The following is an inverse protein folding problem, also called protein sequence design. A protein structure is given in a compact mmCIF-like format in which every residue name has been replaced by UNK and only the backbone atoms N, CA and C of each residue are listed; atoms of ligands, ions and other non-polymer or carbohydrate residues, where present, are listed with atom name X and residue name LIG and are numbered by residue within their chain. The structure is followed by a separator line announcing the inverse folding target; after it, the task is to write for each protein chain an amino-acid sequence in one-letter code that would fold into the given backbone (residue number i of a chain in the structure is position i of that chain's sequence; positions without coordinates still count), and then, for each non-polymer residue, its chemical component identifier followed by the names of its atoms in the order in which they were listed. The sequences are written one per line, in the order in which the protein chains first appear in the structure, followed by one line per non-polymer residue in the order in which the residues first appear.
data_IF_272745705272
#
_entry.id   IF_272745705272
#
_cell.length_a   1.000
_cell.length_b   1.000
_cell.length_c   1.000
_cell.angle_alpha   90.00
_cell.angle_beta   90.00
_cell.angle_gamma   90.00
#
_symmetry.space_group_name_H-M   'P 1'
#
loop_
_entity.id
_entity.type
_entity.pdbx_description
1 polymer ?
#
# COMPACT_ATOMS: atom_id res chain seq x y z
N UNK A 1 8.67 19.68 24.03
CA UNK A 1 7.07 20.69 24.31
C UNK A 1 7.40 21.09 22.73
N UNK A 2 6.25 20.60 22.23
CA UNK A 2 6.48 21.40 20.77
C UNK A 2 5.28 22.78 21.16
N UNK A 3 6.20 23.79 21.10
CA UNK A 3 5.09 25.17 21.28
C UNK A 3 3.83 24.99 19.85
N UNK A 4 2.89 25.52 20.37
CA UNK A 4 2.15 25.36 19.61
C UNK A 4 2.06 27.15 19.04
N UNK A 5 1.75 26.91 17.67
CA UNK A 5 2.31 27.96 17.10
C UNK A 5 0.84 29.10 16.96
N UNK A 6 1.39 29.89 17.22
CA UNK A 6 0.56 31.28 18.01
C UNK A 6 -0.07 31.98 16.53
N UNK A 7 0.18 31.53 15.57
CA UNK A 7 -0.07 32.24 14.31
C UNK A 7 -1.43 32.50 14.35
N UNK A 8 -2.28 33.83 14.01
CA UNK A 8 -3.78 33.39 13.85
C UNK A 8 -3.56 33.81 12.49
N UNK A 9 -4.03 33.40 11.66
CA UNK A 9 -4.32 33.17 9.75
C UNK A 9 -4.98 34.55 9.94
N UNK A 10 -4.89 35.84 8.69
CA UNK A 10 -5.98 36.64 8.48
C UNK A 10 -6.56 36.29 7.80
N UNK A 11 -7.98 36.51 8.40
CA UNK A 11 -9.17 35.89 7.54
C UNK A 11 -9.73 36.07 6.12
N UNK A 12 -8.50 37.57 5.91
CA UNK A 12 -9.10 38.09 4.64
C UNK A 12 -7.08 37.85 3.93
N UNK A 13 -6.92 37.02 3.13
CA UNK A 13 -5.35 37.06 2.82
C UNK A 13 -5.67 36.63 1.28
N UNK A 14 -5.57 37.39 0.31
CA UNK A 14 -5.24 37.68 -1.33
C UNK A 14 -4.02 36.55 -1.19
N UNK A 15 -3.50 35.96 -0.75
CA UNK A 15 -2.43 35.26 -0.83
C UNK A 15 -2.81 33.79 -0.79
N UNK A 16 -3.49 33.94 0.00
CA UNK A 16 -4.19 32.16 0.01
C UNK A 16 -5.65 32.36 -0.48
N UNK A 17 -6.16 33.60 -1.29
CA UNK A 17 -7.21 33.27 -1.97
C UNK A 17 -6.71 32.73 -3.24
N UNK A 18 -5.86 33.27 -3.89
CA UNK A 18 -5.00 33.30 -5.00
C UNK A 18 -4.30 32.02 -5.24
N UNK A 19 -3.75 31.67 -4.70
CA UNK A 19 -3.58 30.14 -4.29
C UNK A 19 -4.35 28.91 -4.21
N UNK A 20 -5.57 29.49 -3.59
CA UNK A 20 -6.92 28.50 -3.30
C UNK A 20 -7.43 28.63 -4.86
N UNK A 21 -7.54 29.59 -5.56
CA UNK A 21 -8.11 29.88 -6.87
C UNK A 21 -7.02 28.88 -8.29
N UNK A 22 -5.90 29.11 -7.77
CA UNK A 22 -4.75 28.44 -8.74
C UNK A 22 -4.95 27.29 -8.90
N UNK A 23 -5.02 26.40 -7.33
CA UNK A 23 -5.36 25.06 -7.07
C UNK A 23 -6.39 24.16 -7.75
N UNK A 24 -7.83 25.63 -7.66
CA UNK A 24 -9.33 25.31 -8.15
C UNK A 24 -8.97 25.07 -9.66
N UNK A 25 -8.23 26.14 -10.19
CA UNK A 25 -8.06 25.84 -11.79
C UNK A 25 -7.28 24.69 -12.06
N UNK A 26 -6.20 24.33 -11.94
CA UNK A 26 -5.02 23.20 -11.90
C UNK A 26 -6.10 22.20 -12.09
N UNK A 27 -7.26 21.83 -10.70
CA UNK A 27 -8.02 20.18 -10.49
C UNK A 27 -8.60 20.60 -11.53
N UNK A 28 -9.28 21.83 -12.04
CA UNK A 28 -10.15 21.77 -13.17
C UNK A 28 -9.50 21.57 -14.34
N UNK A 29 -8.65 22.11 -15.07
CA UNK A 29 -7.63 21.49 -16.19
C UNK A 29 -7.35 19.74 -15.82
N UNK A 30 -6.88 19.66 -14.74
CA UNK A 30 -6.40 17.56 -14.50
C UNK A 30 -8.22 17.25 -14.98
N UNK A 31 -9.20 17.38 -14.65
CA UNK A 31 -10.61 17.23 -14.40
C UNK A 31 -10.82 17.13 -16.43
N UNK A 32 -11.04 17.73 -16.70
CA UNK A 32 -11.37 18.54 -17.93
C UNK A 32 -9.92 17.43 -18.87
N UNK A 33 -9.38 16.78 -18.40
CA UNK A 33 -8.01 16.18 -19.45
C UNK A 33 -8.79 15.00 -19.23
N UNK A 34 -9.66 14.75 -19.98
CA UNK A 34 -10.78 13.61 -20.23
C UNK A 34 -11.10 13.41 -22.02
N UNK A 35 -10.29 12.76 -22.77
CA UNK A 35 -10.70 10.79 -22.82
C UNK A 35 -9.63 10.68 -23.15
N UNK A 36 -8.28 9.90 -22.36
CA UNK A 36 -7.68 8.84 -22.77
C UNK A 36 -8.48 7.70 -22.94
N UNK A 37 -8.51 6.98 -23.89
CA UNK A 37 -9.27 5.63 -24.16
C UNK A 37 -9.16 4.87 -23.09
N UNK A 38 -10.08 4.06 -22.62
CA UNK A 38 -10.62 3.29 -21.24
C UNK A 38 -8.74 2.63 -21.45
N UNK A 39 -8.43 2.19 -20.45
CA UNK A 39 -6.96 1.41 -20.08
C UNK A 39 -7.22 -0.02 -20.08
N UNK A 40 -8.51 -0.42 -20.64
CA UNK A 40 -9.09 -2.18 -20.54
C UNK A 40 -9.84 -2.00 -21.75
N UNK A 41 -9.77 -3.07 -22.53
CA UNK A 41 -10.25 -3.62 -23.86
C UNK A 41 -11.96 -3.43 -24.01
N UNK A 42 -12.61 -3.71 -24.53
CA UNK A 42 -14.56 -4.23 -24.39
C UNK A 42 -14.43 -5.75 -23.91
N UNK A 43 -13.23 -6.35 -24.55
CA UNK A 43 -13.66 -8.03 -23.59
C UNK A 43 -13.27 -8.16 -22.34
N UNK A 44 -11.77 -7.32 -22.25
CA UNK A 44 -11.82 -6.81 -20.36
C UNK A 44 -12.66 -6.90 -19.80
N UNK A 45 -13.53 -5.81 -20.67
CA UNK A 45 -14.76 -4.88 -19.64
C UNK A 45 -16.02 -5.73 -19.25
N UNK A 46 -16.31 -6.64 -20.19
CA UNK A 46 -17.33 -7.59 -20.17
C UNK A 46 -16.94 -8.54 -19.17
N UNK A 47 -15.82 -9.46 -19.40
CA UNK A 47 -15.51 -10.38 -18.35
C UNK A 47 -15.40 -9.36 -16.64
N UNK A 48 -14.94 -8.20 -16.70
CA UNK A 48 -15.24 -7.83 -14.76
C UNK A 48 -16.73 -7.40 -14.69
N UNK A 49 -17.70 -7.11 -15.61
CA UNK A 49 -19.31 -7.33 -15.68
C UNK A 49 -19.94 -8.30 -14.98
N UNK A 50 -19.17 -9.60 -16.64
CA UNK A 50 -19.46 -11.01 -15.55
C UNK A 50 -19.67 -11.49 -14.35
N UNK A 51 -18.16 -11.27 -14.07
CA UNK A 51 -17.45 -11.90 -12.66
C UNK A 51 -17.93 -10.91 -11.61
N UNK A 52 -18.90 -9.70 -11.41
CA UNK A 52 -19.34 -9.07 -10.75
C UNK A 52 -20.56 -9.53 -10.58
N UNK A 53 -21.45 -10.09 -11.66
CA UNK A 53 -22.60 -10.67 -11.70
C UNK A 53 -22.59 -12.18 -11.45
N UNK A 54 -21.45 -13.15 -11.25
CA UNK A 54 -21.83 -14.15 -10.98
C UNK A 54 -21.72 -14.57 -9.68
N UNK A 55 -23.21 -14.83 -9.69
CA UNK A 55 -23.65 -15.92 -8.13
C UNK A 55 -23.33 -16.49 -8.02
N UNK A 56 -22.40 -17.69 -8.03
CA UNK A 56 -21.85 -18.68 -7.96
C UNK A 56 -20.53 -18.31 -6.90
N UNK A 57 -20.04 -16.82 -6.78
CA UNK A 57 -19.05 -16.39 -6.10
C UNK A 57 -19.76 -15.64 -4.74
N UNK A 58 -19.63 -16.51 -3.49
CA UNK A 58 -19.96 -16.22 -2.26
C UNK A 58 -18.84 -15.73 -1.29
N UNK A 59 -18.85 -14.49 -0.94
CA UNK A 59 -17.98 -14.07 -0.25
C UNK A 59 -19.05 -13.90 1.82
N UNK A 60 -18.83 -14.86 2.17
CA UNK A 60 -19.40 -15.07 3.70
C UNK A 60 -19.04 -14.19 4.21
N UNK A 61 -19.62 -13.10 5.47
CA UNK A 61 -19.32 -12.47 6.34
C UNK A 61 -18.38 -13.46 7.38
N UNK A 62 -17.72 -12.78 7.90
CA UNK A 62 -17.35 -13.17 9.01
C UNK A 62 -18.25 -13.60 10.52
N UNK A 63 -18.05 -14.58 10.61
CA UNK A 63 -18.57 -15.07 12.17
C UNK A 63 -18.39 -14.05 13.15
N UNK A 64 -17.52 -13.56 13.31
CA UNK A 64 -16.78 -12.41 14.45
C UNK A 64 -16.26 -11.99 14.05
N UNK A 65 -16.23 -10.68 14.32
CA UNK A 65 -14.61 -9.45 14.15
C UNK A 65 -14.17 -10.19 15.12
N UNK A 66 -12.46 -10.65 15.01
CA UNK A 66 -11.48 -11.22 15.88
C UNK A 66 -10.32 -9.69 16.22
N UNK A 67 -10.80 -8.54 15.42
CA UNK A 67 -9.76 -7.47 15.58
C UNK A 67 -9.51 -7.22 17.44
N UNK A 68 -10.83 -7.18 17.89
CA UNK A 68 -10.87 -6.89 19.56
C UNK A 68 -9.58 -7.69 20.06
N UNK A 69 -10.26 -9.30 20.26
CA UNK A 69 -9.70 -10.21 20.70
C UNK A 69 -7.82 -10.12 20.20
N UNK A 70 -7.68 -10.14 18.95
CA UNK A 70 -6.30 -10.24 18.22
C UNK A 70 -5.29 -8.75 18.76
N UNK A 71 -6.20 -7.57 18.67
CA UNK A 71 -5.57 -6.54 19.40
C UNK A 71 -5.30 -6.62 20.75
N UNK A 72 -5.91 -7.27 21.72
CA UNK A 72 -5.38 -7.65 22.89
C UNK A 72 -4.34 -7.91 23.07
N UNK A 73 -4.30 -9.26 22.37
CA UNK A 73 -3.15 -10.01 21.93
C UNK A 73 -1.83 -9.60 21.43
N UNK A 74 -1.82 -8.43 20.96
CA UNK A 74 -1.29 -7.57 20.30
C UNK A 74 -0.48 -6.96 21.57
N UNK A 75 -1.45 -5.90 21.87
CA UNK A 75 -1.14 -5.05 23.16
C UNK A 75 -0.33 -5.71 24.16
N UNK A 76 -0.73 -6.89 24.43
CA UNK A 76 -0.05 -7.69 25.62
C UNK A 76 1.24 -8.54 25.31
N UNK A 77 1.59 -8.86 24.13
CA UNK A 77 2.66 -8.60 23.50
C UNK A 77 4.00 -7.38 23.48
N UNK A 78 3.05 -6.54 23.06
CA UNK A 78 4.51 -5.39 23.18
C UNK A 78 4.41 -4.88 24.78
N UNK A 79 3.56 -5.15 25.69
CA UNK A 79 3.87 -4.68 26.81
C UNK A 79 4.93 -5.68 26.87
N UNK A 80 4.86 -6.70 27.19
CA UNK A 80 6.25 -7.57 27.87
C UNK A 80 7.43 -7.13 26.73
N UNK A 81 7.31 -6.94 25.19
CA UNK A 81 8.21 -6.55 25.13
C UNK A 81 8.83 -5.15 25.60
N UNK A 82 8.14 -4.18 26.25
CA UNK A 82 9.28 -3.02 26.76
C UNK A 82 9.42 -3.77 28.03
N UNK A 83 8.87 -4.34 28.92
CA UNK A 83 9.12 -4.98 30.60
C UNK A 83 10.28 -5.41 29.86
N UNK A 84 10.63 -6.50 29.20
CA UNK A 84 11.93 -7.30 29.11
C UNK A 84 13.17 -6.40 27.85
N UNK A 85 12.86 -5.09 27.76
CA UNK A 85 13.70 -4.07 26.85
C UNK A 85 13.71 -3.98 25.43
N UNK A 86 13.17 -4.94 24.86
CA UNK A 86 13.36 -5.40 23.80
C UNK A 86 12.54 -3.98 22.58
N UNK A 87 11.79 -3.31 23.21
CA UNK A 87 11.23 -2.60 22.36
C UNK A 87 11.47 -1.68 23.06
N UNK A 88 11.37 -0.09 22.84
CA UNK A 88 11.49 1.28 23.80
C UNK A 88 10.09 1.67 24.03
N UNK A 89 9.54 2.51 25.00
CA UNK A 89 8.31 3.25 25.05
C UNK A 89 7.88 3.88 23.78
N UNK A 90 8.37 4.68 23.15
CA UNK A 90 8.12 5.01 21.93
C UNK A 90 7.76 4.81 20.65
N UNK A 91 8.46 3.01 20.39
CA UNK A 91 8.45 2.06 19.51
C UNK A 91 6.99 1.58 20.08
N UNK A 92 6.77 1.43 21.33
CA UNK A 92 5.04 0.88 21.95
C UNK A 92 4.19 1.97 21.49
N UNK A 93 4.39 2.83 21.44
CA UNK A 93 3.25 3.89 21.25
C UNK A 93 2.89 3.67 19.97
N UNK A 94 3.92 3.93 18.75
CA UNK A 94 3.64 3.62 17.75
C UNK A 94 3.41 2.08 16.93
N UNK A 95 3.40 1.12 17.62
CA UNK A 95 3.30 -0.07 16.97
C UNK A 95 2.11 -0.30 17.83
N UNK A 96 1.47 0.43 18.68
CA UNK A 96 0.49 0.45 19.36
C UNK A 96 -1.40 1.02 18.44
N UNK A 97 -1.68 0.09 17.96
CA UNK A 97 -2.77 1.07 16.69
C UNK A 97 -3.93 0.62 18.04
N UNK A 98 -4.69 1.97 18.14
CA UNK A 98 -5.72 2.07 19.18
C UNK A 98 -7.26 1.86 18.50
N UNK A 99 -7.32 2.85 16.90
CA UNK A 99 -8.42 2.87 15.91
C UNK A 99 -8.12 1.85 14.69
N UNK A 100 -8.10 0.75 14.87
CA UNK A 100 -7.58 -0.64 13.49
C UNK A 100 -8.83 -1.05 12.33
N UNK A 101 -8.92 -0.84 11.42
CA UNK A 101 -10.03 -1.19 10.83
C UNK A 101 -9.78 -2.81 10.19
N UNK A 102 -10.83 -3.04 10.46
CA UNK A 102 -11.08 -4.78 9.81
C UNK A 102 -10.52 -5.03 8.66
N UNK A 103 -9.79 -6.33 8.72
CA UNK A 103 -9.09 -6.23 7.46
C UNK A 103 -10.28 -6.58 6.59
N UNK A 104 -10.42 -6.06 4.96
CA UNK A 104 -11.17 -6.81 3.82
C UNK A 104 -10.27 -8.10 2.75
N UNK A 105 -11.54 -8.83 3.14
CA UNK A 105 -10.95 -10.04 1.64
C UNK A 105 -11.52 -9.09 0.59
N UNK A 106 -11.12 -9.48 -0.36
CA UNK A 106 -11.72 -8.90 -1.81
C UNK A 106 -10.57 -9.55 -2.56
N UNK A 107 -11.15 -9.93 -3.82
CA UNK A 107 -10.56 -10.62 -5.66
C UNK A 107 -10.36 -9.93 -6.55
N UNK A 108 -9.04 -9.88 -6.46
CA UNK A 108 -8.64 -8.67 -8.21
C UNK A 108 -8.51 -9.96 -8.62
N UNK A 109 -9.25 -9.71 -10.32
CA UNK A 109 -9.30 -10.23 -11.63
C UNK A 109 -8.09 -10.29 -12.35
N UNK A 110 -7.35 -11.93 -12.71
CA UNK A 110 -6.36 -11.74 -13.41
C UNK A 110 -6.61 -11.86 -14.89
N UNK A 111 -7.21 -10.42 -15.35
CA UNK A 111 -8.05 -10.47 -17.17
C UNK A 111 -6.77 -10.66 -18.11
N UNK A 112 -5.07 -10.54 -17.99
CA UNK A 112 -4.74 -10.99 -19.02
C UNK A 112 -3.72 -12.41 -18.93
N UNK A 113 -5.04 -13.33 -18.32
CA UNK A 113 -4.62 -14.74 -18.08
C UNK A 113 -5.83 -15.37 -18.87
N UNK A 114 -7.07 -15.00 -18.73
CA UNK A 114 -8.18 -15.57 -19.09
C UNK A 114 -9.06 -14.34 -19.22
N UNK A 115 -9.29 -13.30 -20.71
CA UNK A 115 -9.97 -12.07 -20.71
C UNK A 115 -11.84 -12.90 -20.95
N UNK A 116 -12.17 -14.13 -20.85
CA UNK A 116 -13.88 -14.32 -20.59
C UNK A 116 -14.11 -15.11 -19.55
N UNK A 117 -12.94 -15.89 -18.29
CA UNK A 117 -13.05 -16.24 -17.05
C UNK A 117 -12.09 -15.68 -16.13
N UNK A 118 -11.66 -14.56 -16.17
CA UNK A 118 -11.09 -14.07 -15.30
C UNK A 118 -10.97 -14.61 -14.15
N UNK A 119 -9.50 -16.15 -13.53
CA UNK A 119 -9.15 -15.96 -12.32
C UNK A 119 -9.29 -14.71 -11.43
N UNK A 120 -9.59 -15.02 -10.17
CA UNK A 120 -9.51 -14.23 -9.15
C UNK A 120 -8.31 -14.52 -8.05
N UNK A 121 -7.95 -13.22 -7.91
CA UNK A 121 -6.50 -13.64 -6.70
C UNK A 121 -7.20 -12.93 -5.54
N UNK A 122 -7.73 -13.84 -4.42
CA UNK A 122 -7.89 -13.29 -2.97
C UNK A 122 -6.63 -12.17 -2.54
N UNK A 123 -7.06 -11.05 -1.73
CA UNK A 123 -6.05 -9.98 -0.97
C UNK A 123 -6.83 -9.79 0.00
N UNK A 124 -6.47 -10.12 1.28
CA UNK A 124 -6.54 -9.53 2.66
C UNK A 124 -6.19 -8.09 2.60
N UNK A 125 -7.01 -7.14 2.87
CA UNK A 125 -6.11 -5.70 2.50
C UNK A 125 -6.22 -5.63 4.59
N UNK A 126 -4.63 -5.57 5.00
CA UNK A 126 -4.20 -5.05 5.87
C UNK A 126 -3.87 -3.86 6.13
N UNK A 127 -4.40 -2.56 5.70
CA UNK A 127 -4.91 -1.27 5.35
C UNK A 127 -5.52 -0.67 6.55
N UNK A 128 -4.58 -0.24 7.68
CA UNK A 128 -5.59 0.62 8.27
C UNK A 128 -5.39 -0.62 9.76
N UNK A 129 -4.96 -1.78 9.18
CA UNK A 129 -5.72 -2.67 9.82
C UNK A 129 -4.43 -2.90 11.44
N UNK A 130 -4.14 -3.88 12.78
CA UNK A 130 -3.82 -3.87 13.44
C UNK A 130 -2.48 -4.29 13.53
N UNK A 131 -2.19 -4.58 12.09
CA UNK A 131 -0.59 -5.34 11.99
C UNK A 131 0.28 -4.37 11.53
N UNK A 132 -0.28 -3.03 10.86
CA UNK A 132 0.58 -2.11 9.76
C UNK A 132 1.13 -1.48 10.07
N UNK A 133 1.33 -1.16 11.45
CA UNK A 133 2.55 -0.58 12.25
C UNK A 133 3.15 -0.85 12.44
N UNK A 134 3.15 -2.20 12.86
CA UNK A 134 4.35 -3.65 12.92
C UNK A 134 4.97 -3.97 12.04
N UNK A 135 4.31 -4.14 10.72
CA UNK A 135 4.67 -4.34 9.36
C UNK A 135 5.66 -2.99 8.82
N UNK A 136 5.41 -1.64 8.74
CA UNK A 136 6.00 -0.72 8.80
C UNK A 136 7.38 -0.75 9.27
N UNK A 137 7.00 -0.84 10.69
CA UNK A 137 8.40 -1.01 11.81
C UNK A 137 9.38 -1.78 11.22
N UNK A 138 8.91 -3.26 10.96
CA UNK A 138 9.96 -4.13 10.78
C UNK A 138 10.53 -4.25 9.57
N UNK A 139 9.69 -3.38 8.24
CA UNK A 139 10.43 -3.31 6.85
C UNK A 139 11.42 -2.32 6.78
N UNK A 140 10.99 -1.10 7.72
CA UNK A 140 11.92 -0.63 8.31
C UNK A 140 13.59 -0.79 8.39
N UNK A 141 13.28 -1.57 9.80
CA UNK A 141 14.22 -2.44 10.19
C UNK A 141 14.91 -3.43 9.17
N UNK A 142 14.36 -4.20 8.23
CA UNK A 142 15.03 -5.15 7.17
C UNK A 142 15.63 -4.38 6.42
N UNK A 143 15.28 -3.45 5.82
CA UNK A 143 15.41 -2.65 4.48
C UNK A 143 16.73 -2.62 4.51
N UNK A 144 17.73 -1.77 5.64
CA UNK A 144 18.89 -1.75 5.58
C UNK A 144 19.75 -2.96 5.37
N UNK A 145 19.75 -3.85 6.58
CA UNK A 145 20.31 -5.22 5.79
C UNK A 145 20.14 -6.16 4.92
N UNK A 146 19.08 -5.88 4.33
CA UNK A 146 18.90 -6.77 3.43
C UNK A 146 19.16 -5.92 1.93
N UNK A 147 19.20 -4.82 2.04
CA UNK A 147 19.68 -4.34 1.02
C UNK A 147 21.52 -3.83 0.80
N UNK A 148 21.95 -4.45 1.82
CA UNK A 148 23.51 -4.61 1.92
C UNK A 148 24.20 -5.82 1.40
N UNK A 149 22.90 -6.91 1.28
CA UNK A 149 23.15 -8.44 1.05
C UNK A 149 23.42 -8.34 -0.63
N UNK A 150 24.65 -9.24 -1.15
CA UNK A 150 25.21 -9.32 -2.61
C UNK A 150 24.08 -9.75 -3.56
N UNK A 151 23.49 -10.97 -3.18
CA UNK A 151 22.79 -11.23 -3.23
C UNK A 151 21.54 -10.34 -3.82
N UNK A 152 21.12 -9.00 -3.20
CA UNK A 152 19.92 -8.11 -2.93
C UNK A 152 20.15 -7.24 -4.36
N UNK A 153 18.72 -6.98 -4.96
CA UNK A 153 18.88 -5.90 -5.86
C UNK A 153 17.95 -5.05 -5.52
N UNK A 154 18.14 -3.79 -5.36
CA UNK A 154 17.42 -2.72 -4.77
C UNK A 154 16.28 -2.62 -5.85
N UNK A 155 16.31 -2.15 -6.99
CA UNK A 155 15.38 -1.69 -8.02
C UNK A 155 15.61 -2.07 -9.32
N UNK A 156 14.57 -2.39 -10.29
CA UNK A 156 14.85 -2.24 -11.88
C UNK A 156 16.10 -1.81 -12.34
N UNK A 157 16.20 -0.50 -11.91
CA UNK A 157 16.96 0.17 -12.59
C UNK A 157 18.75 -0.62 -11.97
N UNK A 158 18.78 -0.69 -10.71
CA UNK A 158 20.33 -1.85 -10.64
C UNK A 158 20.14 -2.95 -11.50
N UNK A 159 19.24 -3.53 -11.66
CA UNK A 159 19.41 -4.67 -12.49
C UNK A 159 19.65 -4.37 -13.73
N UNK A 160 19.10 -3.76 -14.17
CA UNK A 160 20.34 -3.14 -16.17
C UNK A 160 21.06 -2.74 -15.84
N UNK A 161 21.96 -2.11 -14.97
CA UNK A 161 23.63 -1.37 -14.58
C UNK A 161 24.08 -3.11 -14.38
N UNK A 162 23.40 -3.77 -13.37
CA UNK A 162 23.94 -5.24 -13.77
C UNK A 162 24.48 -6.23 -14.54
N UNK A 163 23.36 -6.01 -15.69
CA UNK A 163 22.85 -6.95 -16.69
C UNK A 163 24.15 -6.40 -17.92
N UNK A 164 24.54 -5.17 -18.30
CA UNK A 164 24.89 -4.29 -18.61
C UNK A 164 27.00 -4.19 -18.15
N UNK A 165 26.42 -4.86 -17.38
CA UNK A 165 28.72 -4.75 -16.89
C UNK A 165 28.41 -6.34 -17.05
N UNK A 166 27.75 -7.54 -17.37
CA UNK A 166 28.04 -9.04 -17.24
C UNK A 166 28.78 -8.59 -18.66
N UNK A 167 29.69 -9.83 -18.57
CA UNK A 167 30.83 -9.82 -20.47
C UNK A 167 29.90 -10.78 -20.86
N UNK A 168 29.46 -10.33 -22.15
CA UNK A 168 28.76 -11.65 -22.95
C UNK A 168 29.67 -12.42 -23.04
N UNK A 169 29.99 -13.64 -22.96
CA UNK A 169 30.61 -15.14 -23.49
C UNK A 169 30.26 -14.62 -25.23
N UNK A 170 32.04 -14.43 -26.03
CA UNK A 170 32.62 -14.27 -27.18
C UNK A 170 32.35 -15.87 -27.42
N UNK A 171 31.49 -15.65 -28.35
CA UNK A 171 31.04 -17.11 -29.33
C UNK A 171 32.83 -17.61 -29.73
N UNK A 172 32.67 -19.23 -29.15
CA UNK A 172 33.44 -19.69 -29.54
C UNK A 172 33.69 -19.86 -31.10
N UNK A 173 34.66 -19.51 -31.81
CA UNK A 173 34.69 -19.43 -33.41
C UNK A 173 35.32 -20.65 -33.46
N UNK A 174 34.75 -21.92 -33.71
CA UNK A 174 35.23 -23.38 -34.39
C UNK A 174 36.15 -22.60 -35.65
#
# INVERSE_FOLDING_TARGET
MKLCSLFDPPSNNASLKVFSQSLRSESRRYLNKTKKGANISKIERDALNNLAADTTITIRPADKDPTVEFGKTIFATLQRGVENHYITRQEFEYLHETHPRCPVLYTLPKVHKDPIHPTGRPIVSAIGGLLEPIGKWLDKIFKTPVLSLPTCVKDSAAVIERLNNIPVPVAYTQ
#
